data_IF_557743609839
#
_entry.id   IF_557743609839
#
_cell.length_a   1.000
_cell.length_b   1.000
_cell.length_c   1.000
_cell.angle_alpha   90.00
_cell.angle_beta   90.00
_cell.angle_gamma   90.00
#
_symmetry.space_group_name_H-M   'P 1'
#
loop_
_entity.id
_entity.type
_entity.pdbx_description
1 polymer ?
#
# COMPACT_ATOMS: atom_id res chain seq x y z
N UNK A 1 -21.74 5.66 -15.56
CA UNK A 1 -21.10 5.55 -14.55
C UNK A 1 -22.54 6.16 -13.47
N UNK A 2 -23.33 5.81 -12.69
CA UNK A 2 -24.72 5.70 -12.06
C UNK A 2 -24.39 5.42 -10.52
N UNK A 3 -23.61 4.66 -10.14
CA UNK A 3 -23.43 4.28 -8.27
C UNK A 3 -22.55 4.91 -7.62
N UNK A 4 -22.41 6.14 -7.20
CA UNK A 4 -21.40 6.43 -5.73
C UNK A 4 -21.04 5.02 -5.05
N UNK A 5 -19.47 4.24 -5.42
CA UNK A 5 -19.62 3.72 -4.23
C UNK A 5 -19.29 2.61 -5.25
N UNK A 6 -19.37 1.93 -6.07
CA UNK A 6 -18.97 0.64 -7.56
C UNK A 6 -17.56 0.98 -7.27
N UNK A 7 -16.53 2.08 -7.28
CA UNK A 7 -15.14 1.71 -7.04
C UNK A 7 -14.63 1.28 -4.94
N UNK A 8 -15.37 1.13 -4.49
CA UNK A 8 -15.47 1.27 -3.21
C UNK A 8 -15.32 -0.53 -2.85
N UNK A 9 -15.59 -1.79 -3.68
CA UNK A 9 -15.30 -2.91 -3.44
C UNK A 9 -13.81 -3.22 -4.00
N UNK A 10 -13.59 -2.29 -5.19
CA UNK A 10 -12.44 -2.81 -6.17
C UNK A 10 -11.32 -1.54 -5.47
N UNK A 11 -11.68 -0.86 -4.75
CA UNK A 11 -10.54 0.19 -4.07
C UNK A 11 -10.39 -0.60 -3.01
N UNK A 12 -10.92 -1.48 -1.65
CA UNK A 12 -11.20 -2.40 -0.78
C UNK A 12 -9.89 -3.50 -0.83
N UNK A 13 -10.80 -4.36 -2.55
CA UNK A 13 -10.07 -5.11 -2.75
C UNK A 13 -8.22 -5.06 -3.00
N UNK A 14 -7.88 -4.14 -3.64
CA UNK A 14 -6.70 -3.22 -3.84
C UNK A 14 -5.47 -3.21 -2.70
N UNK A 15 -6.59 -2.17 -1.44
CA UNK A 15 -6.04 -1.89 -0.15
C UNK A 15 -5.31 -3.55 0.95
N UNK A 16 -6.45 -4.60 0.78
CA UNK A 16 -6.53 -5.67 1.45
C UNK A 16 -5.34 -6.28 0.29
N UNK A 17 -4.71 -6.18 -0.77
CA UNK A 17 -3.57 -6.84 -1.30
C UNK A 17 -2.45 -6.32 -0.82
N UNK A 18 -2.53 -5.04 -1.13
CA UNK A 18 -1.32 -3.78 -0.83
C UNK A 18 -1.11 -4.53 0.75
N UNK A 19 -1.62 -4.30 1.76
CA UNK A 19 -1.57 -5.19 3.53
C UNK A 19 -0.83 -6.41 3.24
N UNK A 20 -1.41 -7.32 2.34
CA UNK A 20 -0.96 -8.21 2.30
C UNK A 20 0.41 -8.37 1.83
N UNK A 21 0.80 -8.19 1.00
CA UNK A 21 1.98 -7.65 0.01
C UNK A 21 3.05 -6.77 1.11
N UNK A 22 3.12 -5.87 2.23
CA UNK A 22 3.40 -5.55 2.85
C UNK A 22 3.88 -6.85 4.27
N UNK A 23 2.69 -7.64 4.31
CA UNK A 23 3.24 -8.51 5.45
C UNK A 23 3.93 -9.49 4.96
N UNK A 24 3.88 -10.01 3.64
CA UNK A 24 5.09 -10.92 3.19
C UNK A 24 6.44 -10.21 2.91
N UNK A 25 6.42 -9.04 3.64
CA UNK A 25 7.56 -8.34 3.11
C UNK A 25 8.19 -7.83 1.74
N UNK A 26 6.96 -8.04 0.85
CA UNK A 26 7.55 -8.04 -0.98
C UNK A 26 6.84 -6.52 -1.56
N UNK A 27 6.70 -5.61 -0.41
CA UNK A 27 5.83 -4.80 -0.72
C UNK A 27 7.11 -3.43 -1.72
N UNK A 28 8.49 -3.62 -1.56
CA UNK A 28 9.86 -3.36 -2.55
C UNK A 28 9.31 -3.48 -4.10
N UNK A 29 8.77 -4.69 -4.04
CA UNK A 29 9.04 -4.72 -5.86
C UNK A 29 7.83 -4.33 -6.55
N UNK A 30 7.17 -2.88 -5.86
CA UNK A 30 5.80 -2.35 -5.88
C UNK A 30 6.13 -0.61 -5.90
N UNK A 31 7.50 -0.53 -5.32
CA UNK A 31 7.48 0.91 -5.08
C UNK A 31 8.13 1.32 -5.87
N UNK A 32 8.80 2.69 -6.56
CA UNK A 32 9.41 3.31 -6.62
C UNK A 32 11.00 3.10 -6.41
N UNK A 33 11.94 3.62 -7.27
CA UNK A 33 13.20 3.87 -6.98
C UNK A 33 13.45 4.87 -6.04
N UNK A 34 13.87 5.35 -4.76
CA UNK A 34 14.09 6.32 -3.56
C UNK A 34 13.04 6.46 -3.32
N UNK A 35 11.93 5.86 -2.60
CA UNK A 35 10.10 6.38 -2.69
C UNK A 35 10.90 6.76 -0.84
N UNK A 36 11.77 6.20 -0.17
CA UNK A 36 12.14 6.73 1.63
C UNK A 36 12.49 8.17 1.34
N UNK A 37 13.10 8.43 0.53
CA UNK A 37 14.20 9.54 -0.15
C UNK A 37 13.56 11.01 1.23
N UNK A 38 12.72 10.97 1.03
CA UNK A 38 11.94 12.27 2.22
C UNK A 38 11.39 11.80 2.99
N UNK A 39 11.45 10.08 3.48
CA UNK A 39 10.79 9.76 4.59
C UNK A 39 11.25 9.78 5.94
N UNK A 40 11.27 9.68 7.05
CA UNK A 40 12.16 9.37 7.98
C UNK A 40 11.38 8.31 9.28
N UNK A 41 12.06 7.17 8.92
CA UNK A 41 11.82 6.16 10.30
C UNK A 41 11.20 6.76 11.56
N UNK A 42 10.74 7.22 12.10
CA UNK A 42 10.76 7.43 13.56
C UNK A 42 10.19 6.49 14.67
N UNK A 43 9.99 5.06 13.86
CA UNK A 43 9.86 3.93 15.05
C UNK A 43 10.55 2.70 14.41
N UNK A 44 11.71 2.54 15.04
CA UNK A 44 12.52 1.45 15.21
C UNK A 44 12.17 0.65 16.38
N UNK A 45 11.91 -0.78 15.32
CA UNK A 45 11.43 -1.86 16.57
C UNK A 45 12.86 -2.68 17.22
N UNK A 46 13.16 -2.49 18.17
CA UNK A 46 14.01 -3.25 19.18
C UNK A 46 13.85 -4.77 19.11
#
# INVERSE_FOLDING_TARGET
MKKIGAFCAFYKEQVNYALRLIADGKANDYLWDEWDEDTETTFVRE
#
